data_IF_449785729193
#
_entry.id   IF_449785729193
#
_cell.length_a   1.000
_cell.length_b   1.000
_cell.length_c   1.000
_cell.angle_alpha   90.00
_cell.angle_beta   90.00
_cell.angle_gamma   90.00
#
_symmetry.space_group_name_H-M   'P 1'
#
loop_
_entity.id
_entity.type
_entity.pdbx_description
1 polymer ?
#
# COMPACT_ATOMS: atom_id res chain seq x y z
N UNK A 1 1.15 -9.57 7.45
CA UNK A 1 -0.02 -9.06 7.23
C UNK A 1 -0.64 -9.21 5.77
N UNK A 2 0.14 -8.31 5.07
CA UNK A 2 0.24 -7.60 3.80
C UNK A 2 0.12 -9.32 2.81
N UNK A 3 1.22 -9.60 3.13
CA UNK A 3 1.71 -11.32 2.23
C UNK A 3 0.36 -12.00 2.73
N UNK A 4 0.04 -12.23 3.71
CA UNK A 4 -1.14 -12.86 4.23
C UNK A 4 -2.48 -12.86 3.66
N UNK A 5 -2.90 -11.46 3.44
CA UNK A 5 -4.03 -11.14 3.13
C UNK A 5 -3.76 -11.19 1.01
N UNK A 6 -2.55 -11.22 0.75
CA UNK A 6 -2.27 -11.34 -0.46
C UNK A 6 -3.03 -12.72 -1.04
N UNK A 7 -2.14 -13.69 -0.14
CA UNK A 7 -2.13 -14.62 -0.56
C UNK A 7 -3.69 -15.47 -0.09
N UNK A 8 -4.16 -14.97 0.47
CA UNK A 8 -5.70 -15.67 0.33
C UNK A 8 -6.58 -14.94 -0.60
N UNK A 9 -6.56 -14.30 -0.96
CA UNK A 9 -7.49 -13.55 -1.52
C UNK A 9 -6.78 -13.02 -3.22
N UNK A 10 -5.43 -13.68 -3.19
CA UNK A 10 -5.33 -13.58 -5.10
C UNK A 10 -6.28 -13.80 -5.98
N UNK A 11 -6.88 -13.10 -6.61
CA UNK A 11 -7.54 -13.00 -8.62
C UNK A 11 -6.49 -12.58 -9.41
N UNK A 12 -6.01 -13.11 -10.12
CA UNK A 12 -5.64 -12.59 -11.38
C UNK A 12 -6.70 -11.55 -11.95
N UNK A 13 -5.58 -10.32 -12.53
CA UNK A 13 -6.30 -8.93 -13.01
C UNK A 13 -7.31 -8.25 -11.48
N UNK A 14 -8.11 -8.71 -10.73
CA UNK A 14 -8.84 -8.10 -9.77
C UNK A 14 -8.47 -8.23 -8.39
N UNK A 15 -7.56 -8.62 -8.12
CA UNK A 15 -6.88 -8.39 -6.65
C UNK A 15 -5.56 -9.06 -6.99
N UNK A 16 -4.14 -8.37 -7.07
CA UNK A 16 -3.30 -8.55 -7.50
C UNK A 16 -2.05 -7.57 -6.43
N UNK A 17 -2.73 -6.53 -5.55
CA UNK A 17 -1.51 -6.71 -4.76
C UNK A 17 -2.59 -6.15 -3.28
N UNK A 18 -1.84 -6.19 -1.88
CA UNK A 18 -2.15 -5.92 -0.65
C UNK A 18 -1.70 -5.22 -0.12
N UNK A 19 -2.24 -4.59 1.28
CA UNK A 19 -1.62 -3.35 1.42
C UNK A 19 -1.69 -3.70 3.24
N UNK A 20 -0.81 -2.80 3.88
CA UNK A 20 -1.39 -2.93 5.59
C UNK A 20 -0.36 -1.89 6.22
N UNK A 21 -1.40 -1.11 6.79
CA UNK A 21 -1.27 0.35 7.40
C UNK A 21 -0.96 -0.28 8.99
N UNK A 22 0.14 0.72 9.89
CA UNK A 22 0.03 -0.04 11.34
C UNK A 22 -0.26 1.77 11.40
N UNK A 23 -1.13 1.57 12.68
CA UNK A 23 -1.49 3.03 13.22
C UNK A 23 -0.66 3.06 14.37
N UNK A 24 -0.42 4.86 15.40
CA UNK A 24 -0.08 4.48 16.04
C UNK A 24 -0.13 4.02 17.95
N UNK A 25 -1.89 3.21 17.94
CA UNK A 25 -2.26 2.55 18.73
C UNK A 25 -1.71 0.80 18.04
N UNK A 26 -0.94 0.63 17.08
CA UNK A 26 -0.70 -0.66 16.78
C UNK A 26 -1.25 -1.67 16.15
N UNK A 27 -2.73 -0.78 15.89
CA UNK A 27 -3.71 -1.71 14.95
C UNK A 27 -3.05 -1.68 13.54
N UNK A 28 -3.53 -2.65 13.09
CA UNK A 28 -3.28 -3.13 11.45
C UNK A 28 -4.54 -3.14 10.73
N UNK A 29 -4.61 -2.52 9.50
CA UNK A 29 -5.38 -2.11 8.56
C UNK A 29 -5.19 -2.53 7.35
N UNK A 30 -5.82 -3.47 6.80
CA UNK A 30 -5.13 -4.09 5.53
C UNK A 30 -6.28 -3.60 4.34
N UNK A 31 -6.02 -4.10 3.00
CA UNK A 31 -6.21 -3.45 1.99
C UNK A 31 -6.19 -4.49 0.93
N UNK A 32 -7.02 -4.23 -0.10
CA UNK A 32 -6.91 -5.26 -0.91
C UNK A 32 -7.43 -4.58 -2.30
N UNK A 33 -6.19 -4.76 -3.53
CA UNK A 33 -6.79 -4.31 -4.78
C UNK A 33 -7.74 -4.15 -5.69
N UNK A 34 -8.78 -3.31 -5.73
CA UNK A 34 -9.68 -3.60 -6.74
C UNK A 34 -9.51 -3.43 -8.23
N UNK A 35 -9.38 -4.59 -8.96
CA UNK A 35 -9.14 -4.07 -10.43
C UNK A 35 -10.40 -3.94 -11.25
N UNK A 36 -10.47 -3.22 -12.36
CA UNK A 36 -11.68 -2.95 -13.02
C UNK A 36 -11.29 -3.00 -14.64
N UNK A 37 -12.57 -3.58 -15.41
CA UNK A 37 -12.12 -3.41 -16.82
C UNK A 37 -11.72 -2.02 -17.46
N UNK A 38 -11.92 -1.05 -16.26
CA UNK A 38 -12.05 0.65 -16.68
C UNK A 38 -11.39 0.77 -15.62
N UNK A 39 -9.78 1.22 -16.28
CA UNK A 39 -8.64 1.54 -15.74
C UNK A 39 -9.05 2.51 -14.79
N UNK A 40 -9.65 3.91 -14.69
CA UNK A 40 -9.75 5.03 -14.03
C UNK A 40 -10.45 4.24 -12.40
N UNK A 41 -11.58 3.39 -12.25
CA UNK A 41 -12.33 2.93 -11.50
C UNK A 41 -11.20 1.78 -10.70
N UNK A 42 -9.87 1.79 -10.97
CA UNK A 42 -8.87 0.81 -10.41
C UNK A 42 -8.54 1.54 -9.11
N UNK A 43 -8.70 0.87 -7.86
CA UNK A 43 -8.47 1.41 -6.83
C UNK A 43 -7.39 0.19 -6.20
N UNK A 44 -6.13 0.85 -5.61
CA UNK A 44 -5.14 0.58 -4.97
C UNK A 44 -5.61 0.11 -3.50
N UNK A 45 -4.89 -1.07 -3.04
CA UNK A 45 -5.06 -1.72 -1.96
C UNK A 45 -4.68 -1.01 -0.63
N UNK A 46 -3.94 0.44 -0.86
CA UNK A 46 -3.44 1.18 0.23
C UNK A 46 -4.70 2.32 0.74
N UNK A 47 -5.13 2.80 -0.32
CA UNK A 47 -6.57 3.48 -0.56
C UNK A 47 -7.56 3.23 0.40
N UNK A 48 -7.92 1.85 -0.29
CA UNK A 48 -8.86 0.50 0.40
C UNK A 48 -8.66 0.40 1.79
N UNK A 49 -7.23 -0.08 2.25
CA UNK A 49 -6.68 0.03 3.91
C UNK A 49 -6.58 1.47 4.83
N UNK A 50 -6.89 2.70 4.20
CA UNK A 50 -6.69 3.73 4.69
C UNK A 50 -8.38 4.47 4.76
N UNK A 51 -9.07 3.94 3.79
CA UNK A 51 -10.40 4.35 3.89
C UNK A 51 -11.14 3.44 5.16
N UNK A 52 -10.43 2.28 5.27
CA UNK A 52 -11.15 1.31 6.37
C UNK A 52 -10.65 1.89 7.61
N UNK A 53 -9.68 2.23 8.01
CA UNK A 53 -8.64 2.58 9.00
C UNK A 53 -9.22 3.92 9.50
N UNK A 54 -9.81 5.01 8.54
CA UNK A 54 -10.25 6.11 9.08
C UNK A 54 -12.03 5.84 8.93
N UNK A 55 -12.67 5.25 8.80
CA UNK A 55 -14.15 4.79 9.43
C UNK A 55 -13.73 3.86 10.27
N UNK A 56 -13.26 3.43 10.50
CA UNK A 56 -13.03 2.70 12.18
C UNK A 56 -12.02 3.73 13.13
N UNK A 57 -11.75 4.58 12.75
CA UNK A 57 -11.53 5.69 14.52
C UNK A 57 -9.72 5.23 14.34
N UNK A 58 -8.62 5.11 13.34
CA UNK A 58 -7.44 4.71 13.63
C UNK A 58 -7.05 5.99 13.99
N UNK A 59 -5.81 5.93 14.66
CA UNK A 59 -5.23 6.84 15.13
C UNK A 59 -4.32 7.46 13.86
N UNK A 60 -3.09 7.68 13.99
CA UNK A 60 -2.02 8.13 13.05
C UNK A 60 -1.41 6.65 12.72
N UNK A 61 -1.20 7.27 11.06
CA UNK A 61 -0.63 5.71 10.13
C UNK A 61 0.64 5.97 10.40
N UNK A 62 1.25 5.21 11.16
CA UNK A 62 2.99 5.46 11.23
C UNK A 62 3.32 4.80 10.16
N UNK A 63 2.95 3.87 9.65
CA UNK A 63 3.90 2.78 8.92
C UNK A 63 2.56 1.99 7.60
N UNK A 64 2.79 2.45 6.01
CA UNK A 64 2.14 1.44 5.41
C UNK A 64 3.29 0.64 4.88
N UNK A 65 2.69 -0.60 3.85
CA UNK A 65 3.57 -1.78 2.98
C UNK A 65 2.36 -1.86 1.97
N UNK A 66 2.93 -1.92 0.77
CA UNK A 66 2.26 -2.54 -0.24
C UNK A 66 3.15 -4.10 -0.71
N UNK A 67 2.29 -5.32 -0.96
CA UNK A 67 2.88 -6.09 -1.51
C UNK A 67 1.90 -6.76 -2.58
N UNK A 68 2.78 -7.36 -3.89
CA UNK A 68 2.08 -7.89 -4.66
C UNK A 68 2.29 -9.09 -5.06
N UNK A 69 1.24 -9.60 -5.95
CA UNK A 69 1.69 -11.10 -6.29
C UNK A 69 2.40 -11.32 -7.89
N UNK A 70 3.06 -12.00 -7.49
CA UNK A 70 4.56 -12.26 -8.94
C UNK A 70 3.07 -12.41 -10.25
N UNK A 71 3.37 -11.70 -11.17
CA UNK A 71 3.26 -12.42 -12.26
C UNK A 71 3.50 -13.94 -13.36
N UNK A 72 2.89 -14.60 -13.91
CA UNK A 72 2.95 -15.97 -14.18
C UNK A 72 4.61 -16.19 -15.14
N UNK A 73 5.13 -15.20 -15.56
CA UNK A 73 6.32 -15.07 -16.08
C UNK A 73 7.04 -15.05 -15.84
N UNK A 74 7.28 -14.28 -13.96
CA UNK A 74 8.43 -13.89 -13.27
C UNK A 74 9.23 -14.90 -12.85
N UNK A 75 10.83 -15.16 -12.71
CA UNK A 75 11.25 -16.20 -12.33
C UNK A 75 11.05 -16.31 -10.80
N UNK A 76 11.01 -15.15 -10.11
CA UNK A 76 10.40 -15.20 -8.34
C UNK A 76 9.41 -14.92 -8.32
N UNK A 77 8.75 -16.09 -7.66
CA UNK A 77 7.53 -16.47 -7.73
C UNK A 77 7.13 -16.20 -5.80
N UNK A 78 7.97 -15.33 -5.16
CA UNK A 78 7.57 -14.58 -3.89
C UNK A 78 6.83 -13.06 -4.32
N UNK A 79 5.58 -13.43 -3.14
CA UNK A 79 4.97 -11.85 -2.96
C UNK A 79 5.70 -11.10 -2.57
N UNK A 80 5.90 -9.95 -3.56
CA UNK A 80 7.26 -9.29 -3.55
C UNK A 80 6.28 -7.23 -2.91
N UNK A 81 7.14 -6.99 -2.15
CA UNK A 81 7.04 -4.93 -1.63
C UNK A 81 7.21 -4.43 -2.60
N UNK A 82 5.83 -3.36 -3.44
CA UNK A 82 5.97 -2.98 -3.84
C UNK A 82 5.98 -1.01 -3.99
N UNK A 83 6.83 -0.26 -3.97
CA UNK A 83 6.69 0.83 -3.91
C UNK A 83 4.92 1.78 -4.41
N UNK A 84 4.71 2.37 -3.11
CA UNK A 84 3.41 2.80 -3.54
C UNK A 84 3.14 3.47 -4.71
N UNK A 85 2.15 3.51 -5.68
CA UNK A 85 2.01 4.32 -6.98
C UNK A 85 1.43 5.91 -6.47
N UNK A 86 2.30 6.81 -7.16
CA UNK A 86 2.08 8.30 -7.09
C UNK A 86 0.34 8.84 -6.55
N UNK A 87 -0.69 8.02 -6.77
CA UNK A 87 -1.59 9.12 -6.62
C UNK A 87 -1.92 8.62 -4.86
N UNK A 88 -1.81 7.43 -4.20
CA UNK A 88 -1.45 6.84 -2.78
C UNK A 88 -0.67 7.81 -1.97
N UNK A 89 0.90 8.02 -2.71
CA UNK A 89 1.33 8.56 -2.34
C UNK A 89 1.08 10.54 -1.86
N UNK A 90 0.19 10.74 -2.92
CA UNK A 90 -0.54 11.87 -2.80
C UNK A 90 -1.31 12.31 -1.57
N UNK A 91 -2.24 10.53 -1.95
CA UNK A 91 -3.83 10.44 -0.22
C UNK A 91 -2.48 10.44 1.28
N UNK A 92 -1.47 10.19 1.06
CA UNK A 92 -0.24 9.64 2.27
C UNK A 92 -0.40 11.16 2.83
N UNK A 93 0.16 11.93 2.09
CA UNK A 93 0.58 13.25 2.40
C UNK A 93 -0.60 14.37 2.37
N UNK A 94 -1.77 13.79 1.95
CA UNK A 94 -2.58 14.49 2.95
C UNK A 94 -3.89 14.01 4.31
N UNK A 95 -3.35 12.85 4.38
CA UNK A 95 -3.96 12.20 5.64
C UNK A 95 -3.45 11.61 6.67
N UNK A 96 -2.10 11.17 6.43
CA UNK A 96 -0.94 10.92 6.87
C UNK A 96 0.90 11.21 6.54
N UNK A 97 0.67 12.88 6.73
CA UNK A 97 2.17 13.40 6.23
C UNK A 97 3.42 12.59 6.96
N UNK A 98 3.19 12.27 8.34
CA UNK A 98 4.80 11.76 8.60
C UNK A 98 4.76 10.12 8.45
N UNK A 99 3.67 9.55 8.23
CA UNK A 99 3.46 8.20 7.72
C UNK A 99 5.29 7.65 7.17
N UNK A 100 5.66 6.39 7.38
CA UNK A 100 6.91 5.31 6.89
C UNK A 100 6.16 4.28 5.99
N UNK A 101 7.11 4.31 5.23
CA UNK A 101 6.83 3.21 4.50
C UNK A 101 7.81 2.07 3.99
N UNK A 102 7.23 1.81 3.92
CA UNK A 102 8.19 0.10 3.69
C UNK A 102 8.61 -0.01 2.19
N UNK A 103 9.75 0.15 1.01
CA UNK A 103 9.82 0.13 0.33
C UNK A 103 10.95 -1.38 -0.26
N UNK A 104 11.24 -1.51 -1.36
CA UNK A 104 12.69 -2.24 -1.77
C UNK A 104 13.70 -1.24 -2.00
N UNK A 105 15.11 -1.25 -1.07
CA UNK A 105 15.88 -0.82 -1.30
C UNK A 105 17.19 -1.31 -2.20
N UNK A 106 18.20 -1.19 -2.13
CA UNK A 106 19.63 -2.06 -2.88
C UNK A 106 20.04 -3.10 -2.34
N UNK A 107 20.03 -3.40 -0.77
CA UNK A 107 20.32 -4.27 0.25
C UNK A 107 19.28 -4.77 1.14
N UNK A 108 18.04 -4.71 0.27
CA UNK A 108 16.64 -5.27 0.94
C UNK A 108 15.96 -4.18 1.23
N UNK A 109 14.62 -4.91 2.36
CA UNK A 109 13.87 -4.06 2.38
C UNK A 109 13.95 -2.65 3.40
N UNK A 110 13.54 -1.77 3.23
CA UNK A 110 13.79 -0.12 3.99
C UNK A 110 12.65 0.76 4.08
N UNK A 111 12.64 1.39 5.27
CA UNK A 111 11.71 1.89 5.94
C UNK A 111 12.15 3.63 5.59
N UNK A 112 11.23 4.23 4.81
CA UNK A 112 11.43 5.74 4.62
C UNK A 112 10.26 6.29 4.44
N UNK A 113 10.86 8.14 4.68
CA UNK A 113 9.36 8.81 4.98
C UNK A 113 8.83 8.61 4.01
N UNK A 114 7.51 9.21 3.72
CA UNK A 114 6.57 9.53 2.54
C UNK A 114 7.54 10.42 1.56
N UNK A 115 8.27 11.79 2.79
CA UNK A 115 8.34 12.98 2.12
C UNK A 115 9.47 12.46 1.27
N UNK A 116 10.01 11.44 1.00
CA UNK A 116 11.04 10.86 0.55
C UNK A 116 10.91 10.54 -0.93
N UNK A 117 9.51 9.86 -0.84
CA UNK A 117 8.86 9.18 -2.14
C UNK A 117 8.00 10.25 -2.90
N UNK A 118 7.92 11.02 -2.54
CA UNK A 118 6.94 12.37 -3.47
C UNK A 118 7.43 13.89 -2.90
N UNK A 119 8.78 14.37 -3.87
CA UNK A 119 9.30 15.52 -3.44
C UNK A 119 8.53 16.69 -4.23
N UNK A 120 8.20 18.07 -3.50
CA UNK A 120 7.70 18.97 -3.87
C UNK A 120 6.50 18.17 -4.18
N UNK A 121 5.65 17.88 -3.07
CA UNK A 121 4.29 17.85 -3.53
C UNK A 121 3.33 18.91 -3.94
N UNK A 122 2.08 18.42 -4.69
CA UNK A 122 1.10 20.01 -4.98
C UNK A 122 1.13 20.34 -3.88
N UNK A 123 0.51 21.21 -2.96
CA UNK A 123 -0.16 21.83 -1.93
C UNK A 123 -1.54 22.89 -2.57
N UNK A 124 -2.56 22.40 -1.62
CA UNK A 124 -4.13 22.59 -2.31
C UNK A 124 -4.01 24.51 -1.34
#
# INVERSE_FOLDING_TARGET
MARAVMRQHYRPLWHTVAAALRDANGRIWTGLHLGATVGRLQICAEAIALGRAKLEGAADIETVVAVRHPKQDEPDQDIAVVSPCGACREMFADFAPSTMVIVTGEQGLIKVPLALLLPLPYRR
#
